data_IF_815498175426
#
_entry.id   IF_815498175426
#
_cell.length_a   1.000
_cell.length_b   1.000
_cell.length_c   1.000
_cell.angle_alpha   90.00
_cell.angle_beta   90.00
_cell.angle_gamma   90.00
#
_symmetry.space_group_name_H-M   'P 1'
#
loop_
_entity.id
_entity.type
_entity.pdbx_description
1 polymer ?
#
# COMPACT_ATOMS: atom_id res chain seq x y z
N UNK A 1 -1.03 -5.81 -17.46
CA UNK A 1 -0.90 -4.74 -16.17
C UNK A 1 -1.68 -3.39 -16.65
N UNK A 2 -1.75 -2.61 -15.48
CA UNK A 2 -2.28 -1.70 -15.46
C UNK A 2 -0.75 -0.48 -16.06
N UNK A 3 -1.23 0.35 -17.16
CA UNK A 3 -0.50 1.64 -16.76
C UNK A 3 -0.92 2.86 -15.50
N UNK A 4 0.01 3.54 -14.75
CA UNK A 4 -0.90 4.14 -13.85
C UNK A 4 0.62 4.97 -13.48
N UNK A 5 -0.07 6.41 -13.02
CA UNK A 5 0.92 7.37 -12.31
C UNK A 5 1.15 6.79 -10.85
N UNK A 6 2.35 6.68 -10.47
CA UNK A 6 2.81 5.88 -8.88
C UNK A 6 3.47 6.67 -8.10
N UNK A 7 3.33 7.26 -7.22
CA UNK A 7 4.17 7.88 -6.04
C UNK A 7 3.91 7.17 -5.09
N UNK A 8 5.40 7.23 -4.13
CA UNK A 8 5.67 6.65 -3.19
C UNK A 8 6.34 7.66 -2.19
N UNK A 9 5.78 7.73 -0.84
CA UNK A 9 6.05 8.54 0.36
C UNK A 9 6.09 7.70 1.39
N UNK A 10 7.25 7.94 2.44
CA UNK A 10 7.44 7.74 3.81
C UNK A 10 6.99 8.59 5.09
N UNK A 11 5.89 8.10 5.38
CA UNK A 11 4.95 9.02 6.15
C UNK A 11 5.23 8.28 7.83
N UNK A 12 5.33 8.66 8.61
CA UNK A 12 5.20 8.46 10.21
C UNK A 12 5.94 6.96 9.95
N UNK A 13 6.98 6.66 8.93
CA UNK A 13 7.85 4.96 9.06
C UNK A 13 7.03 4.09 8.45
N UNK A 14 5.55 4.81 7.90
CA UNK A 14 5.06 3.79 6.77
C UNK A 14 5.22 4.16 5.31
N UNK A 15 5.70 3.22 4.67
CA UNK A 15 5.84 3.48 2.95
C UNK A 15 4.19 3.51 2.07
N UNK A 16 3.63 4.87 1.99
CA UNK A 16 2.17 5.18 1.12
C UNK A 16 3.03 4.82 -0.56
N UNK A 17 2.33 3.95 -0.64
CA UNK A 17 2.29 4.09 -2.69
C UNK A 17 0.85 4.16 -2.82
N UNK A 18 0.67 5.08 -3.72
CA UNK A 18 -0.39 5.99 -4.30
C UNK A 18 -0.52 5.45 -5.85
N UNK A 19 -1.37 4.82 -5.72
CA UNK A 19 -1.47 4.73 -7.83
C UNK A 19 -2.77 5.29 -8.61
N UNK A 20 -2.46 5.93 -9.22
CA UNK A 20 -3.65 6.32 -10.26
C UNK A 20 -3.88 6.50 -11.50
N UNK A 21 -4.92 5.47 -12.12
CA UNK A 21 -5.10 5.47 -13.32
C UNK A 21 -6.63 5.76 -13.59
N UNK A 22 -7.18 6.47 -14.85
CA UNK A 22 -8.19 6.11 -15.55
C UNK A 22 -9.43 6.22 -14.24
N UNK A 23 -9.45 7.85 -13.39
CA UNK A 23 -9.83 8.40 -12.62
C UNK A 23 -10.24 7.54 -11.24
N UNK A 24 -9.40 6.10 -11.20
CA UNK A 24 -9.33 5.15 -10.04
C UNK A 24 -8.14 5.40 -9.04
N UNK A 25 -8.06 5.27 -7.61
CA UNK A 25 -7.11 5.26 -7.25
C UNK A 25 -6.59 3.80 -6.14
N UNK A 26 -5.57 3.55 -5.78
CA UNK A 26 -5.35 2.50 -4.68
C UNK A 26 -3.96 3.17 -4.20
N UNK A 27 -4.27 2.71 -2.90
CA UNK A 27 -3.25 3.34 -1.79
C UNK A 27 -2.57 1.47 -1.37
N UNK A 28 -1.70 1.68 -1.29
CA UNK A 28 -0.60 0.37 -0.90
C UNK A 28 0.07 0.69 0.64
N UNK A 29 -0.06 0.77 1.66
CA UNK A 29 0.77 0.89 2.63
C UNK A 29 1.16 0.13 3.70
N UNK A 30 2.18 0.27 3.30
CA UNK A 30 3.20 -0.76 4.26
C UNK A 30 3.82 -0.52 5.61
N UNK A 31 4.03 -1.20 6.42
CA UNK A 31 4.54 -0.60 7.70
C UNK A 31 4.86 -1.85 8.80
N UNK A 32 6.13 -1.61 9.05
CA UNK A 32 6.41 -3.01 10.10
C UNK A 32 5.59 -2.92 11.47
N UNK A 33 5.14 -4.38 11.72
CA UNK A 33 4.60 -4.20 13.28
C UNK A 33 4.81 -5.31 13.68
N UNK A 34 5.39 -5.57 15.02
CA UNK A 34 6.28 -6.62 15.90
C UNK A 34 6.94 -7.40 14.80
N UNK A 35 7.83 -6.85 14.13
CA UNK A 35 8.92 -7.19 13.31
C UNK A 35 8.28 -8.26 11.97
N UNK A 36 6.86 -7.95 11.88
CA UNK A 36 6.04 -8.27 10.51
C UNK A 36 6.00 -7.30 9.85
N UNK A 37 6.04 -7.52 8.55
CA UNK A 37 5.43 -6.35 7.28
C UNK A 37 4.33 -6.67 7.24
N UNK A 38 2.84 -5.74 7.61
CA UNK A 38 2.28 -5.17 7.15
C UNK A 38 1.51 -4.77 6.14
N UNK A 39 1.10 -5.13 5.08
CA UNK A 39 0.24 -4.33 3.82
C UNK A 39 -0.71 -4.44 3.40
N UNK A 40 -0.73 -3.35 3.79
CA UNK A 40 -2.75 -2.93 3.78
C UNK A 40 -2.85 -2.47 2.08
N UNK A 41 -3.75 -2.72 1.31
CA UNK A 41 -4.02 -2.43 -0.14
C UNK A 41 -5.82 -1.61 0.15
N UNK A 42 -6.03 -0.45 -0.01
CA UNK A 42 -7.33 0.35 -0.44
C UNK A 42 -7.60 0.82 -1.49
N UNK A 43 -8.57 0.02 -2.03
CA UNK A 43 -9.41 0.70 -3.06
C UNK A 43 -11.03 1.37 -2.99
N UNK A 44 -11.37 2.17 -2.55
CA UNK A 44 -11.97 3.12 -2.35
C UNK A 44 -12.73 2.92 -0.82
N UNK A 45 -14.14 1.74 -0.86
CA UNK A 45 -14.35 1.29 0.61
C UNK A 45 -13.60 0.04 0.71
N UNK A 46 -12.92 -0.72 -0.06
CA UNK A 46 -12.57 -2.16 -0.03
C UNK A 46 -10.80 -2.02 0.68
N UNK A 47 -10.57 -3.32 2.04
CA UNK A 47 -9.88 -2.66 2.29
C UNK A 47 -9.17 -4.68 2.38
N UNK A 48 -7.72 -4.98 1.76
CA UNK A 48 -7.11 -5.76 1.67
C UNK A 48 -5.54 -5.90 2.96
N UNK A 49 -5.80 -6.15 3.98
CA UNK A 49 -4.69 -6.71 4.75
C UNK A 49 -4.11 -7.78 4.58
N UNK A 50 -2.84 -7.62 4.19
CA UNK A 50 -1.87 -9.19 4.50
C UNK A 50 -0.37 -8.74 5.47
N UNK A 51 0.11 -9.81 6.05
CA UNK A 51 0.93 -10.19 7.19
C UNK A 51 1.55 -10.56 6.25
N UNK A 52 3.08 -10.15 6.27
CA UNK A 52 4.43 -11.15 5.90
C UNK A 52 5.56 -11.46 6.72
N UNK A 53 5.42 -12.65 7.18
CA UNK A 53 7.27 -12.75 8.12
C UNK A 53 8.50 -12.61 7.10
N UNK A 54 9.57 -11.88 8.46
CA UNK A 54 10.80 -12.33 7.83
C UNK A 54 11.63 -13.63 7.58
N UNK A 55 11.40 -13.89 6.29
CA UNK A 55 12.37 -15.25 6.20
C UNK A 55 13.44 -15.00 6.25
#
# INVERSE_FOLDING_TARGET
>A
GRQTKTTFSLDNGKLVQKQTWDGKTTTLEREIQDGKLAAKCIMEDVVALRTYERV
#
